data_IF_275708434770
#
_entry.id   IF_275708434770
#
_cell.length_a   1.000
_cell.length_b   1.000
_cell.length_c   1.000
_cell.angle_alpha   90.00
_cell.angle_beta   90.00
_cell.angle_gamma   90.00
#
_symmetry.space_group_name_H-M   'P 1'
#
loop_
_entity.id
_entity.type
_entity.pdbx_description
1 polymer ?
#
# COMPACT_ATOMS: atom_id res chain seq x y z
N UNK A 1 8.38 -21.91 20.23
CA UNK A 1 8.33 -21.91 18.91
C UNK A 1 6.81 -21.04 19.50
N UNK A 2 7.39 -19.83 18.72
CA UNK A 2 5.75 -18.77 18.44
C UNK A 2 5.29 -19.18 17.52
N UNK A 3 4.00 -19.41 17.98
CA UNK A 3 3.08 -19.43 16.46
C UNK A 3 2.68 -18.09 16.53
N UNK A 4 2.51 -17.20 15.13
CA UNK A 4 1.46 -16.08 15.21
C UNK A 4 0.62 -16.63 14.14
N UNK A 5 -0.44 -16.63 15.25
CA UNK A 5 -2.05 -16.91 14.36
C UNK A 5 -2.24 -15.09 13.94
N UNK A 6 -1.64 -15.00 12.41
CA UNK A 6 -2.38 -13.49 11.61
C UNK A 6 -3.66 -14.45 10.90
N UNK A 7 -4.91 -14.34 11.32
CA UNK A 7 -6.17 -13.57 10.43
C UNK A 7 -5.61 -13.22 8.93
N UNK A 8 -4.86 -13.50 8.20
CA UNK A 8 -5.34 -13.09 7.03
C UNK A 8 -3.92 -12.25 6.97
N UNK A 9 -2.50 -12.57 5.70
CA UNK A 9 -1.76 -11.71 5.52
C UNK A 9 -2.18 -10.06 5.26
N UNK A 10 -1.48 -9.25 6.13
CA UNK A 10 -1.94 -7.69 5.80
C UNK A 10 -1.37 -7.44 4.22
N UNK A 11 -2.87 -7.26 3.99
CA UNK A 11 -2.59 -6.20 2.62
C UNK A 11 -1.56 -5.49 2.19
N UNK A 12 0.03 -5.90 1.37
CA UNK A 12 0.65 -4.63 1.44
C UNK A 12 0.72 -4.10 0.07
N UNK A 13 0.78 -2.83 -0.62
CA UNK A 13 1.37 -2.29 -1.48
C UNK A 13 2.58 -2.42 -1.97
N UNK A 14 3.63 -2.66 -2.66
CA UNK A 14 5.21 -1.72 -3.06
C UNK A 14 4.84 -0.84 -3.81
N UNK A 15 5.56 0.26 -3.19
CA UNK A 15 5.36 1.72 -4.19
C UNK A 15 7.13 2.28 -3.99
N UNK A 16 6.71 2.93 -5.24
CA UNK A 16 8.37 3.59 -5.32
C UNK A 16 7.77 5.09 -4.99
N UNK A 17 7.70 5.77 -4.12
CA UNK A 17 7.89 6.77 -3.67
C UNK A 17 8.99 7.75 -3.34
N UNK A 18 9.42 9.20 -3.95
CA UNK A 18 10.39 9.59 -3.98
C UNK A 18 11.27 8.91 -4.56
N UNK A 19 11.58 7.89 -5.30
CA UNK A 19 12.80 7.29 -6.16
C UNK A 19 13.32 6.35 -4.78
N UNK A 20 12.65 6.36 -3.51
CA UNK A 20 12.40 5.08 -2.94
C UNK A 20 11.62 4.27 -2.48
N UNK A 21 12.12 2.71 -2.54
CA UNK A 21 10.87 1.88 -2.18
C UNK A 21 10.26 1.67 -1.28
N UNK A 22 9.50 1.30 -1.11
CA UNK A 22 8.51 1.54 0.32
C UNK A 22 7.35 0.62 0.13
N UNK A 23 7.13 -0.37 1.66
CA UNK A 23 6.11 -1.17 1.50
C UNK A 23 4.80 -0.29 2.16
N UNK A 24 3.50 0.09 1.83
CA UNK A 24 2.58 0.14 2.60
C UNK A 24 1.50 -0.77 2.65
N UNK A 25 0.78 -0.96 3.76
CA UNK A 25 -0.13 -1.43 4.36
C UNK A 25 -1.47 -0.81 4.32
N UNK A 26 -2.46 -1.75 4.39
CA UNK A 26 -3.57 -0.80 4.40
C UNK A 26 -4.06 0.10 5.05
N UNK A 27 -4.48 1.45 5.35
CA UNK A 27 -4.71 2.28 5.90
C UNK A 27 -3.44 3.10 6.60
N UNK A 28 -2.43 2.67 6.61
CA UNK A 28 -1.04 3.33 6.93
C UNK A 28 -0.82 4.38 5.95
N UNK A 29 -0.11 5.13 6.76
CA UNK A 29 0.40 6.68 6.42
C UNK A 29 2.64 6.57 6.10
N UNK A 30 2.09 6.72 5.18
CA UNK A 30 4.07 7.01 5.00
C UNK A 30 4.29 8.56 3.92
N UNK A 31 4.71 9.68 4.69
CA UNK A 31 5.13 10.70 4.35
C UNK A 31 4.15 11.59 3.63
N UNK A 32 2.97 11.07 3.94
CA UNK A 32 1.56 11.61 3.73
C UNK A 32 1.11 11.08 2.30
N UNK A 33 1.76 9.67 2.37
CA UNK A 33 0.85 8.96 1.12
C UNK A 33 -0.13 7.83 2.31
N UNK A 34 -1.18 7.74 1.73
CA UNK A 34 -2.06 6.38 2.40
C UNK A 34 -2.56 5.71 1.69
N UNK A 35 -2.66 4.31 1.87
CA UNK A 35 -3.49 3.27 0.83
C UNK A 35 -4.66 3.11 1.43
N UNK A 36 -5.42 3.42 0.96
CA UNK A 36 -7.13 3.59 1.50
C UNK A 36 -7.64 2.69 0.28
N UNK A 37 -7.57 1.43 -0.46
CA UNK A 37 -7.62 0.51 -1.26
C UNK A 37 -6.49 -0.16 -1.81
N UNK A 38 -6.49 -1.78 -1.49
CA UNK A 38 -5.65 -2.92 -2.27
C UNK A 38 -6.78 -3.72 -2.94
N UNK A 39 -6.74 -3.71 -4.43
CA UNK A 39 -7.01 -4.71 -5.06
C UNK A 39 -5.85 -5.51 -5.69
N UNK A 40 -6.51 -6.68 -6.43
CA UNK A 40 -5.30 -7.46 -7.10
C UNK A 40 -4.23 -6.81 -8.20
N UNK A 41 -4.85 -6.23 -8.66
CA UNK A 41 -4.38 -5.20 -9.95
C UNK A 41 -4.01 -3.83 -9.67
N UNK A 42 -5.00 -3.47 -9.12
CA UNK A 42 -4.87 -1.85 -8.76
C UNK A 42 -4.84 -1.31 -7.28
N UNK A 43 -3.86 -0.33 -6.96
CA UNK A 43 -4.37 0.62 -5.17
C UNK A 43 -5.24 1.92 -5.75
N UNK A 44 -5.44 2.29 -4.75
CA UNK A 44 -5.90 3.67 -3.98
C UNK A 44 -5.20 4.38 -3.39
N UNK A 45 -4.31 4.99 -3.87
CA UNK A 45 -3.29 6.24 -2.66
C UNK A 45 -4.18 7.22 -2.37
N UNK A 46 -4.09 8.01 -1.03
CA UNK A 46 -4.29 9.02 -1.21
C UNK A 46 -2.99 10.03 -0.75
N UNK A 47 -2.83 11.07 -1.08
CA UNK A 47 -1.78 12.13 -0.85
C UNK A 47 -2.40 13.60 -0.80
N UNK A 48 -2.19 14.41 0.70
CA UNK A 48 -2.78 15.67 0.41
C UNK A 48 -4.28 15.75 0.18
N UNK A 49 -4.69 15.25 0.85
CA UNK A 49 -6.24 15.08 0.58
C UNK A 49 -6.98 14.77 -0.64
N UNK A 50 -6.22 14.59 -1.84
CA UNK A 50 -6.32 13.96 -3.34
C UNK A 50 -6.86 12.44 -3.13
N UNK A 51 -6.92 11.88 -3.96
CA UNK A 51 -7.17 10.03 -4.10
C UNK A 51 -6.74 9.93 -5.30
N UNK A 52 -5.96 8.95 -5.53
CA UNK A 52 -5.24 8.81 -7.03
C UNK A 52 -5.16 6.94 -7.38
N UNK A 53 -5.93 6.68 -8.13
CA UNK A 53 -6.06 5.10 -8.52
C UNK A 53 -4.64 4.75 -9.35
N UNK A 54 -3.78 3.76 -8.67
CA UNK A 54 -2.75 3.24 -9.33
C UNK A 54 -3.30 1.68 -9.94
N UNK A 55 -2.82 1.28 -11.31
CA UNK A 55 -2.53 0.36 -11.19
C UNK A 55 -1.17 -0.38 -11.29
N UNK A 56 -1.04 -1.81 -11.28
CA UNK A 56 0.09 -2.54 -10.75
C UNK A 56 1.16 -1.68 -12.78
N UNK A 57 1.76 -1.59 -12.27
CA UNK A 57 2.60 -1.14 -13.07
C UNK A 57 3.46 -2.40 -13.65
N UNK A 58 2.96 -3.10 -15.03
CA UNK A 58 4.26 -4.23 -15.49
C UNK A 58 5.65 -3.51 -15.63
N UNK A 59 5.99 -4.30 -14.86
CA UNK A 59 7.56 -4.04 -14.98
C UNK A 59 8.45 -4.33 -16.31
#
# INVERSE_FOLDING_TARGET
HGYVLEAGQPSVAMLTIANQFASLSLGQDLQGYTLKTLRQDSVQISYRKESRWFRRAEQ
#
